data_IF_412690071229
#
_entry.id   IF_412690071229
#
_cell.length_a   1.000
_cell.length_b   1.000
_cell.length_c   1.000
_cell.angle_alpha   90.00
_cell.angle_beta   90.00
_cell.angle_gamma   90.00
#
_symmetry.space_group_name_H-M   'P 1'
#
loop_
_entity.id
_entity.type
_entity.pdbx_description
1 polymer ?
#
# COMPACT_ATOMS: atom_id res chain seq x y z
N UNK A 1 -37.00 31.03 15.33
CA UNK A 1 -35.82 31.26 15.94
C UNK A 1 -35.24 29.88 15.77
N UNK A 2 -35.58 28.61 14.93
CA UNK A 2 -35.49 27.56 14.03
C UNK A 2 -35.07 27.79 13.26
N UNK A 3 -35.54 28.73 12.14
CA UNK A 3 -35.56 29.03 10.81
C UNK A 3 -33.99 29.76 10.68
N UNK A 4 -33.35 31.18 11.39
CA UNK A 4 -32.56 31.60 12.11
C UNK A 4 -31.50 30.69 12.23
N UNK A 5 -31.21 29.61 12.83
CA UNK A 5 -30.48 28.98 13.20
C UNK A 5 -30.19 28.17 11.97
N UNK A 6 -31.18 27.73 11.12
CA UNK A 6 -30.98 26.74 9.99
C UNK A 6 -30.34 27.92 8.91
N UNK A 7 -30.33 28.58 8.61
CA UNK A 7 -29.84 29.65 7.47
C UNK A 7 -28.32 30.05 8.35
N UNK A 8 -27.91 30.39 9.46
CA UNK A 8 -26.70 30.18 9.94
C UNK A 8 -25.91 28.91 9.52
N UNK A 9 -26.27 27.89 9.82
CA UNK A 9 -25.86 26.65 9.63
C UNK A 9 -25.63 26.35 8.03
N UNK A 10 -26.49 26.85 7.10
CA UNK A 10 -26.01 26.85 5.46
C UNK A 10 -25.33 27.84 4.91
N UNK A 11 -25.03 29.06 5.76
CA UNK A 11 -24.73 30.05 5.27
C UNK A 11 -22.80 29.70 5.75
N UNK A 12 -22.79 29.21 7.27
CA UNK A 12 -20.97 29.62 7.58
C UNK A 12 -21.18 28.04 7.95
N UNK A 13 -21.90 26.95 7.97
CA UNK A 13 -21.26 25.52 8.50
C UNK A 13 -20.98 24.85 7.15
N UNK A 14 -21.85 24.83 5.94
CA UNK A 14 -21.80 24.35 4.93
C UNK A 14 -20.36 24.85 4.18
N UNK A 15 -20.01 25.53 4.38
CA UNK A 15 -18.34 25.99 3.19
C UNK A 15 -17.85 25.95 4.50
N UNK A 16 -17.50 26.31 5.84
CA UNK A 16 -16.86 25.74 6.78
C UNK A 16 -16.59 24.01 6.22
N UNK A 17 -17.02 23.28 6.65
CA UNK A 17 -17.09 22.01 6.41
C UNK A 17 -16.87 21.85 4.90
N UNK A 18 -16.71 22.14 3.58
CA UNK A 18 -16.17 22.48 2.34
C UNK A 18 -14.84 22.45 3.10
N UNK A 19 -14.63 24.22 3.56
CA UNK A 19 -12.84 24.11 3.70
C UNK A 19 -11.91 23.27 4.85
N UNK A 20 -12.68 22.59 5.39
CA UNK A 20 -12.27 21.43 6.28
C UNK A 20 -11.79 20.20 5.61
N UNK A 21 -12.45 20.08 4.30
CA UNK A 21 -12.25 18.41 3.61
C UNK A 21 -11.29 19.01 3.05
N UNK A 22 -11.25 20.18 2.28
CA UNK A 22 -9.86 20.40 1.35
C UNK A 22 -8.63 20.46 1.91
N UNK A 23 -8.87 21.20 2.93
CA UNK A 23 -7.69 21.38 4.02
C UNK A 23 -7.14 19.85 4.27
N UNK A 24 -7.81 18.83 4.77
CA UNK A 24 -7.41 17.63 4.67
C UNK A 24 -7.12 16.65 3.80
N UNK A 25 -7.86 17.43 2.68
CA UNK A 25 -7.51 16.33 1.32
C UNK A 25 -5.67 16.84 0.44
N UNK A 26 -5.61 18.54 1.30
CA UNK A 26 -4.41 18.88 1.11
C UNK A 26 -2.81 18.50 1.74
N UNK A 27 -3.34 18.08 3.18
CA UNK A 27 -2.41 17.37 4.33
C UNK A 27 -2.37 16.05 3.75
N UNK A 28 -2.97 15.33 3.20
CA UNK A 28 -3.32 14.10 3.58
C UNK A 28 -2.24 14.07 1.40
N UNK A 29 -2.48 14.72 0.81
CA UNK A 29 -1.74 14.46 -0.34
C UNK A 29 -0.27 14.99 -0.28
N UNK A 30 -0.13 16.00 0.49
CA UNK A 30 1.28 16.56 0.71
C UNK A 30 2.24 15.66 1.37
N UNK A 31 1.36 15.15 2.92
CA UNK A 31 2.51 14.29 3.68
C UNK A 31 2.06 12.77 4.04
N UNK A 32 1.19 12.51 2.84
CA UNK A 32 0.61 10.50 3.38
C UNK A 32 0.87 9.92 2.08
N UNK A 33 1.79 10.78 0.89
CA UNK A 33 2.24 9.79 -0.26
C UNK A 33 0.70 9.30 -1.17
N UNK A 34 -0.18 9.96 -1.39
CA UNK A 34 -1.91 9.87 -1.39
C UNK A 34 -1.82 11.13 -2.60
N UNK A 35 -2.10 10.32 -3.85
CA UNK A 35 -2.01 10.89 -4.97
C UNK A 35 -3.65 12.05 -4.89
N UNK A 36 -3.24 13.27 -5.65
CA UNK A 36 -4.55 14.13 -5.50
C UNK A 36 -5.20 13.69 -5.53
N UNK A 37 -5.97 12.56 -6.42
CA UNK A 37 -7.57 12.43 -6.63
C UNK A 37 -7.69 11.05 -5.05
N UNK A 38 -6.90 10.95 -4.18
CA UNK A 38 -7.12 9.65 -3.22
C UNK A 38 -7.93 10.54 -2.46
N UNK A 39 -9.11 10.75 -2.54
CA UNK A 39 -9.82 11.24 -1.46
C UNK A 39 -11.16 11.97 -2.31
N UNK A 40 -11.59 11.88 -3.44
CA UNK A 40 -12.99 12.58 -4.05
C UNK A 40 -13.41 11.12 -4.96
N UNK A 41 -13.42 10.19 -4.29
CA UNK A 41 -13.76 9.08 -4.93
C UNK A 41 -13.55 8.83 -6.11
N UNK A 42 -13.03 9.66 -7.48
CA UNK A 42 -12.46 9.30 -8.19
C UNK A 42 -10.83 8.73 -8.48
N UNK A 43 -9.64 9.25 -7.58
CA UNK A 43 -8.67 8.81 -7.51
C UNK A 43 -8.18 7.15 -7.28
N UNK A 44 -9.29 7.03 -6.66
CA UNK A 44 -9.34 5.52 -6.08
C UNK A 44 -8.90 4.07 -7.55
N UNK A 45 -9.24 4.40 -8.45
CA UNK A 45 -8.56 3.84 -9.59
C UNK A 45 -7.76 4.30 -10.33
N UNK A 46 -7.00 5.40 -9.94
CA UNK A 46 -5.54 6.08 -10.80
C UNK A 46 -4.39 5.32 -10.60
N UNK A 47 -4.40 4.42 -9.45
CA UNK A 47 -3.47 3.47 -9.34
C UNK A 47 -3.52 2.43 -9.50
N UNK A 48 -2.64 1.45 -10.17
CA UNK A 48 -2.26 0.32 -10.93
C UNK A 48 -2.61 -0.65 -9.79
N UNK A 49 -3.50 -1.51 -10.27
CA UNK A 49 -3.84 -2.64 -9.20
C UNK A 49 -2.83 -3.10 -8.64
N UNK A 50 -2.93 -3.52 -7.38
CA UNK A 50 -1.52 -4.62 -6.70
C UNK A 50 -1.51 -5.89 -7.37
N UNK A 51 -2.60 -6.28 -7.98
CA UNK A 51 -1.80 -7.72 -8.54
C UNK A 51 -0.59 -7.54 -9.37
N UNK A 52 -0.27 -6.22 -9.84
CA UNK A 52 1.41 -5.89 -10.36
C UNK A 52 1.80 -5.69 -9.67
N UNK A 53 2.33 -5.66 -8.39
CA UNK A 53 2.86 -5.51 -7.54
C UNK A 53 3.75 -7.27 -7.82
N UNK A 54 5.36 -6.81 -7.29
CA UNK A 54 6.27 -8.30 -7.78
C UNK A 54 7.02 -8.07 -6.55
N UNK A 55 6.74 -9.67 -5.96
CA UNK A 55 7.71 -10.21 -4.87
C UNK A 55 8.74 -10.22 -5.65
N UNK A 56 9.94 -10.27 -4.91
CA UNK A 56 11.33 -10.75 -4.86
C UNK A 56 11.85 -11.85 -3.60
N UNK A 57 12.13 -12.76 -3.38
CA UNK A 57 12.78 -13.56 -2.90
C UNK A 57 14.32 -14.20 -3.51
N UNK A 58 15.46 -13.55 -2.89
CA UNK A 58 16.60 -14.07 -2.70
C UNK A 58 16.95 -15.21 -2.69
N UNK A 59 17.05 -16.22 -3.85
CA UNK A 59 17.76 -17.72 -3.89
C UNK A 59 16.53 -18.45 -4.01
N UNK A 60 14.93 -18.25 -4.08
CA UNK A 60 13.82 -18.78 -4.01
C UNK A 60 12.91 -18.48 -4.97
N UNK A 61 12.38 -19.02 -6.15
CA UNK A 61 11.17 -18.82 -6.47
C UNK A 61 9.63 -18.63 -5.72
N UNK A 62 9.23 -17.79 -6.11
CA UNK A 62 7.93 -17.56 -5.79
C UNK A 62 7.07 -17.99 -6.01
N UNK A 63 7.12 -18.63 -7.22
CA UNK A 63 5.70 -19.72 -7.78
C UNK A 63 5.87 -21.28 -7.45
N UNK A 64 7.48 -21.49 -6.99
CA UNK A 64 7.15 -22.94 -6.35
C UNK A 64 6.65 -22.56 -4.90
N UNK A 65 7.22 -21.91 -3.95
CA UNK A 65 6.53 -21.44 -3.03
C UNK A 65 5.10 -21.01 -2.42
N UNK A 66 4.89 -20.83 -3.53
CA UNK A 66 2.75 -21.28 -3.62
C UNK A 66 2.23 -22.17 -3.82
N UNK A 67 3.03 -22.91 -4.39
CA UNK A 67 2.84 -24.43 -5.25
C UNK A 67 2.18 -25.13 -3.70
N UNK A 68 3.67 -25.08 -3.09
CA UNK A 68 3.75 -25.88 -2.17
C UNK A 68 3.45 -26.06 -0.39
N UNK A 69 2.75 -24.50 -0.69
CA UNK A 69 2.11 -24.41 0.79
C UNK A 69 1.10 -23.33 0.36
N UNK A 70 -0.19 -23.66 0.95
CA UNK A 70 -1.89 -22.55 0.69
C UNK A 70 -1.66 -21.41 1.78
N UNK A 71 -1.25 -21.50 2.76
CA UNK A 71 -0.28 -20.78 3.93
C UNK A 71 0.40 -18.93 3.25
N UNK A 72 1.46 -19.96 1.89
CA UNK A 72 2.39 -18.70 1.46
C UNK A 72 1.45 -17.93 0.78
N UNK A 73 0.67 -18.57 -0.73
CA UNK A 73 -0.43 -17.83 -1.33
C UNK A 73 -1.37 -16.85 -0.42
N UNK A 74 -1.88 -17.28 0.27
CA UNK A 74 -2.32 -15.99 1.42
C UNK A 74 -1.80 -15.23 1.78
N UNK A 75 -0.96 -15.57 2.70
CA UNK A 75 0.76 -14.07 2.89
C UNK A 75 1.03 -13.44 2.04
N UNK A 76 1.78 -14.32 0.96
CA UNK A 76 2.54 -13.13 -0.26
C UNK A 76 1.13 -12.32 -0.75
N UNK A 77 -0.05 -13.11 -0.91
CA UNK A 77 -1.01 -11.91 -1.61
C UNK A 77 -1.69 -10.89 -1.34
N UNK A 78 -1.33 -11.06 0.31
CA UNK A 78 -1.91 -10.24 1.47
C UNK A 78 -0.41 -9.27 1.51
N UNK A 79 0.96 -9.80 1.29
CA UNK A 79 1.88 -8.98 1.32
C UNK A 79 1.32 -7.52 -0.01
N UNK A 80 1.12 -8.35 -1.16
CA UNK A 80 0.51 -7.29 -2.72
C UNK A 80 -0.20 -6.68 -2.68
N UNK A 81 -1.15 -6.77 -1.86
CA UNK A 81 -2.42 -5.75 -1.13
C UNK A 81 -1.78 -4.65 -0.46
N UNK A 82 -1.27 -5.54 0.72
CA UNK A 82 -0.45 -4.57 2.10
C UNK A 82 0.83 -4.45 2.34
N UNK A 83 1.71 -3.98 1.50
CA UNK A 83 3.29 -3.69 1.77
C UNK A 83 3.69 -2.85 2.98
N UNK A 84 3.65 -3.47 3.82
CA UNK A 84 3.90 -3.10 5.26
C UNK A 84 4.96 -3.56 6.02
N UNK A 85 5.70 -3.08 7.19
CA UNK A 85 6.92 -3.64 7.83
C UNK A 85 6.26 -4.85 8.40
N UNK A 86 4.89 -4.75 9.14
CA UNK A 86 4.22 -5.90 9.85
C UNK A 86 4.00 -7.21 8.94
N UNK A 87 3.41 -6.89 7.62
CA UNK A 87 3.39 -7.97 6.59
C UNK A 87 4.77 -8.80 6.01
N UNK A 88 5.41 -7.93 5.54
CA UNK A 88 6.65 -7.92 5.05
C UNK A 88 7.45 -9.17 6.04
N UNK A 89 7.15 -8.77 7.22
CA UNK A 89 7.86 -9.41 8.44
C UNK A 89 7.13 -10.85 8.47
N UNK A 90 6.21 -11.03 8.63
CA UNK A 90 5.58 -12.21 8.45
C UNK A 90 5.39 -13.21 7.66
N UNK A 91 5.78 -12.46 5.80
CA UNK A 91 5.57 -13.37 4.69
C UNK A 91 7.46 -13.70 4.75
N UNK A 92 8.32 -12.56 5.72
CA UNK A 92 9.46 -13.24 5.06
C UNK A 92 10.01 -14.53 6.32
N UNK A 93 9.05 -14.22 7.64
CA UNK A 93 9.23 -16.02 9.13
C UNK A 93 8.65 -16.93 8.25
N UNK A 94 7.68 -16.63 7.39
CA UNK A 94 6.85 -17.99 6.76
C UNK A 94 7.64 -18.86 5.90
N UNK A 95 8.44 -17.66 4.45
CA UNK A 95 9.49 -18.43 3.87
C UNK A 95 10.68 -18.78 4.25
N UNK A 96 11.21 -18.23 5.45
CA UNK A 96 12.08 -19.09 6.55
C UNK A 96 12.21 -20.38 6.90
N UNK A 97 10.83 -20.77 7.91
CA UNK A 97 10.45 -22.05 8.00
C UNK A 97 9.70 -22.87 7.19
N UNK A 98 9.40 -22.73 5.95
CA UNK A 98 9.22 -23.06 4.43
C UNK A 98 10.90 -23.48 3.92
N UNK A 99 11.27 -22.69 3.51
CA UNK A 99 12.32 -22.71 2.95
C UNK A 99 13.91 -23.74 3.94
N UNK A 100 13.61 -23.61 4.98
CA UNK A 100 14.71 -23.96 6.41
C UNK A 100 16.25 -23.45 6.08
N UNK A 101 16.02 -21.58 5.31
CA UNK A 101 17.82 -21.22 5.10
C UNK A 101 17.83 -20.08 6.35
N UNK A 102 19.05 -20.09 6.34
CA UNK A 102 19.42 -19.25 7.10
C UNK A 102 19.26 -17.95 7.30
N UNK A 103 18.66 -17.35 6.19
CA UNK A 103 18.51 -15.63 6.15
C UNK A 103 17.63 -15.98 5.00
N UNK A 104 16.48 -15.20 4.39
CA UNK A 104 15.83 -14.49 3.74
C UNK A 104 16.11 -13.04 3.45
N UNK A 105 16.19 -12.44 2.08
CA UNK A 105 15.94 -11.19 1.75
C UNK A 105 15.13 -11.21 0.83
N UNK A 106 13.71 -10.03 1.36
CA UNK A 106 12.23 -10.41 0.38
C UNK A 106 12.13 -8.69 0.35
N UNK A 107 12.05 -8.52 -0.86
CA UNK A 107 11.13 -7.18 -1.63
C UNK A 107 10.09 -7.14 -2.13
N UNK A 108 9.32 -6.04 -2.23
CA UNK A 108 8.35 -6.16 -2.88
C UNK A 108 8.18 -4.55 -3.37
N UNK A 109 8.05 -4.72 -5.04
CA UNK A 109 8.06 -3.67 -6.05
C UNK A 109 6.97 -3.17 -6.59
N UNK A 110 6.61 -2.02 -7.00
CA UNK A 110 5.15 -1.17 -7.09
C UNK A 110 5.32 -0.86 -8.39
N UNK A 111 4.94 -1.18 -9.66
CA UNK A 111 5.04 -0.39 -10.60
C UNK A 111 4.51 1.00 -10.59
N UNK A 112 4.99 1.71 -11.37
CA UNK A 112 4.65 3.59 -10.93
C UNK A 112 4.96 3.68 -12.90
N UNK A 113 3.73 4.77 -13.00
CA UNK A 113 3.52 5.31 -14.53
C UNK A 113 3.78 6.90 -14.24
N UNK A 114 5.58 7.54 -14.61
CA UNK A 114 4.94 8.91 -14.72
C UNK A 114 4.12 9.19 -15.56
N UNK A 115 3.02 10.22 -15.21
CA UNK A 115 1.73 10.94 -16.04
C UNK A 115 2.47 11.80 -17.08
N UNK A 116 3.84 12.82 -16.95
CA UNK A 116 4.10 13.67 -17.66
C UNK A 116 4.74 12.90 -19.01
N UNK A 117 5.65 11.78 -19.05
CA UNK A 117 6.30 10.94 -20.22
C UNK A 117 5.85 9.58 -20.53
N UNK A 118 4.71 9.27 -19.47
CA UNK A 118 4.17 8.01 -19.52
C UNK A 118 5.36 6.84 -19.56
N UNK A 119 6.28 7.06 -19.02
CA UNK A 119 7.59 6.18 -18.66
C UNK A 119 6.63 4.66 -17.55
N UNK A 120 6.76 4.11 -17.87
CA UNK A 120 6.74 2.98 -16.71
C UNK A 120 8.35 2.34 -15.86
N UNK A 121 8.19 2.55 -14.72
CA UNK A 121 9.42 2.32 -13.69
C UNK A 121 8.64 1.43 -12.94
N UNK A 122 9.81 0.55 -11.83
CA UNK A 122 9.60 0.07 -10.65
C UNK A 122 9.72 0.23 -9.76
N UNK A 123 9.15 0.84 -8.55
CA UNK A 123 9.79 1.80 -7.40
C UNK A 123 9.85 0.27 -6.12
N UNK A 124 10.89 0.54 -5.11
CA UNK A 124 11.10 -0.60 -4.21
C UNK A 124 9.70 0.26 -3.02
N UNK A 125 8.86 -0.88 -2.57
CA UNK A 125 7.99 -0.24 -1.67
C UNK A 125 7.82 -0.74 -0.49
N UNK A 126 8.88 -2.19 -0.08
CA UNK A 126 9.45 -2.47 0.94
C UNK A 126 10.21 -3.16 0.94
N UNK A 127 11.18 -3.18 1.82
CA UNK A 127 12.18 -4.53 2.08
C UNK A 127 12.39 -5.12 3.31
N UNK A 128 13.15 -6.31 3.28
CA UNK A 128 13.05 -6.88 4.65
C UNK A 128 14.88 -7.89 4.56
N UNK A 129 15.46 -7.74 5.55
CA UNK A 129 16.64 -9.20 5.00
C UNK A 129 16.26 -9.52 7.02
N UNK A 130 15.60 -10.98 6.65
CA UNK A 130 15.92 -11.34 8.24
C UNK A 130 16.72 -12.84 8.00
N UNK A 131 16.91 -12.67 9.40
CA UNK A 131 17.66 -14.14 9.82
C UNK A 131 17.20 -15.00 10.70
N UNK A 132 17.43 -15.99 10.87
CA UNK A 132 17.08 -17.20 11.34
C UNK A 132 17.30 -17.10 13.48
N UNK A 133 18.13 -16.45 13.05
CA UNK A 133 18.91 -15.71 14.14
C UNK A 133 17.49 -14.95 15.25
N UNK A 134 16.91 -13.96 14.60
CA UNK A 134 15.93 -12.88 14.57
C UNK A 134 14.74 -13.40 15.11
N UNK A 135 14.09 -14.42 14.81
CA UNK A 135 13.33 -15.39 14.66
C UNK A 135 13.06 -16.10 16.31
#
# INVERSE_FOLDING_TARGET
MIKAKQELILKYGVPSLAIIVVAIQLYLVHFQSLNRWKGGGFGMYTEIHYIYNQIHISGVSVDSLIKDDPNMKSTLGYLMLMPNDENIRKAAELVLKTTNKDSVYLQIWKPTVNSENGIYKRILANEIHLKKSEL
#
